data_IF_537076511441
#
_entry.id   IF_537076511441
#
_cell.length_a   1.000
_cell.length_b   1.000
_cell.length_c   1.000
_cell.angle_alpha   90.00
_cell.angle_beta   90.00
_cell.angle_gamma   90.00
#
_symmetry.space_group_name_H-M   'P 1'
#
loop_
_entity.id
_entity.type
_entity.pdbx_description
1 polymer ?
#
# COMPACT_ATOMS: atom_id res chain seq x y z
N UNK A 1 7.71 -10.79 4.86
CA UNK A 1 6.41 -9.80 5.30
C UNK A 1 6.53 -8.78 5.99
N UNK A 2 6.49 -7.87 5.47
CA UNK A 2 6.43 -6.36 5.97
C UNK A 2 4.79 -6.04 5.88
N UNK A 3 4.56 -5.97 7.67
CA UNK A 3 3.19 -5.23 7.99
C UNK A 3 2.93 -3.73 8.78
N UNK A 4 2.19 -2.86 8.26
CA UNK A 4 2.28 -1.66 8.99
C UNK A 4 0.92 -2.16 9.66
N UNK A 5 0.64 -1.07 10.72
CA UNK A 5 -0.61 -1.10 11.51
C UNK A 5 -1.14 0.05 10.55
N UNK A 6 -2.45 -0.76 10.20
CA UNK A 6 -3.74 -0.02 9.55
C UNK A 6 -4.33 1.33 10.74
N UNK A 7 -4.10 2.80 10.64
CA UNK A 7 -4.93 3.26 11.18
C UNK A 7 -6.13 3.97 10.74
N UNK A 8 -7.36 3.25 9.69
CA UNK A 8 -7.93 3.43 9.29
C UNK A 8 -9.47 2.88 9.90
N UNK A 9 -9.46 3.18 11.10
CA UNK A 9 -9.97 2.99 12.18
C UNK A 9 -10.25 1.05 12.57
N UNK A 10 -10.13 0.55 12.42
CA UNK A 10 -9.81 -0.95 12.18
C UNK A 10 -8.37 -1.60 12.61
N UNK A 11 -7.96 -1.59 14.19
CA UNK A 11 -6.92 -2.04 14.36
C UNK A 11 -6.24 -3.27 13.89
N UNK A 12 -5.84 -3.62 12.68
CA UNK A 12 -5.35 -4.40 11.76
C UNK A 12 -4.08 -4.44 11.25
N UNK A 13 -3.27 -5.54 10.66
CA UNK A 13 -1.64 -5.07 10.36
C UNK A 13 -1.76 -5.71 9.15
N UNK A 14 -1.88 -4.93 7.90
CA UNK A 14 -1.75 -5.29 6.88
C UNK A 14 -0.35 -4.68 5.88
N UNK A 15 -0.25 -5.52 4.68
CA UNK A 15 0.91 -4.82 3.88
C UNK A 15 0.67 -3.48 3.73
N UNK A 16 1.85 -2.81 3.74
CA UNK A 16 1.40 -1.45 2.98
C UNK A 16 0.43 -1.27 1.67
N UNK A 17 -0.19 -0.13 1.29
CA UNK A 17 -0.84 0.12 0.12
C UNK A 17 -2.09 0.58 0.21
N UNK A 18 -2.35 1.22 -0.63
CA UNK A 18 -3.76 2.34 -0.91
C UNK A 18 -3.96 2.31 -2.32
N UNK A 19 -4.96 3.41 -2.76
CA UNK A 19 -5.67 3.66 -4.12
C UNK A 19 -4.64 4.07 -4.96
N UNK A 20 -4.47 3.84 -6.09
CA UNK A 20 -4.28 3.72 -7.52
C UNK A 20 -4.23 5.49 -7.94
N UNK A 21 -2.90 6.02 -7.81
CA UNK A 21 -3.76 7.41 -9.16
C UNK A 21 -3.65 7.54 -10.49
N UNK A 22 -4.13 8.65 -10.89
CA UNK A 22 -4.23 8.61 -12.25
C UNK A 22 -2.97 8.34 -13.03
N UNK A 23 -2.87 7.82 -14.02
CA UNK A 23 -2.00 7.06 -15.02
C UNK A 23 -0.44 6.01 -13.77
N UNK A 24 -0.85 5.63 -13.08
CA UNK A 24 -0.55 4.70 -11.88
C UNK A 24 -0.42 3.54 -13.08
N UNK A 25 0.61 2.54 -12.82
CA UNK A 25 0.27 0.98 -12.74
C UNK A 25 0.33 0.53 -11.28
N UNK A 26 -0.61 -0.92 -10.94
CA UNK A 26 -0.24 -1.12 -9.94
C UNK A 26 1.09 -1.61 -8.94
N UNK A 27 1.71 -2.11 -9.93
CA UNK A 27 3.51 -2.43 -9.53
C UNK A 27 3.57 -0.76 -8.84
N UNK A 28 3.40 0.20 -9.85
CA UNK A 28 3.68 1.83 -9.28
C UNK A 28 3.12 2.48 -8.33
N UNK A 29 2.16 2.05 -7.99
CA UNK A 29 0.89 2.42 -6.74
C UNK A 29 1.48 1.97 -5.93
N UNK A 30 2.09 0.31 -5.93
CA UNK A 30 1.98 -0.48 -4.90
C UNK A 30 3.94 0.08 -3.68
N UNK A 31 4.95 0.38 -5.05
CA UNK A 31 6.08 0.80 -4.64
C UNK A 31 6.05 2.46 -4.06
N UNK A 32 5.29 3.15 -4.30
CA UNK A 32 5.04 4.35 -3.81
C UNK A 32 4.23 4.47 -2.32
N UNK A 33 3.46 3.88 -2.63
CA UNK A 33 2.52 3.29 -0.94
C UNK A 33 3.61 2.89 0.03
N UNK A 34 4.64 2.05 -0.21
CA UNK A 34 5.33 1.32 0.30
C UNK A 34 6.37 2.66 0.83
N UNK A 35 6.74 3.46 -0.22
CA UNK A 35 7.56 4.23 0.03
C UNK A 35 7.35 5.38 1.08
N UNK A 36 6.12 5.78 1.23
CA UNK A 36 5.31 6.68 1.89
C UNK A 36 4.85 6.54 3.20
N UNK A 37 4.37 4.67 3.22
CA UNK A 37 3.43 4.08 4.69
C UNK A 37 5.30 3.76 5.52
N UNK A 38 6.17 3.59 5.18
CA UNK A 38 7.58 2.72 5.97
C UNK A 38 8.70 4.03 5.58
N UNK A 39 8.74 4.48 4.57
CA UNK A 39 10.06 5.08 4.12
C UNK A 39 11.33 3.99 3.32
N UNK A 40 10.38 2.91 2.86
CA UNK A 40 11.37 2.07 1.97
C UNK A 40 11.18 2.35 0.72
N UNK A 41 12.35 1.48 0.38
CA UNK A 41 12.28 1.81 -1.52
C UNK A 41 12.08 0.29 -1.96
N UNK A 42 11.34 -0.02 -2.63
CA UNK A 42 11.49 -1.95 -2.82
C UNK A 42 11.15 -1.61 -4.82
N UNK A 43 11.84 -2.96 -4.56
CA UNK A 43 11.52 -3.64 -6.39
C UNK A 43 10.46 -4.12 -6.02
N UNK A 44 9.35 -4.52 -6.97
CA UNK A 44 8.03 -4.95 -7.10
C UNK A 44 8.49 -6.15 -8.20
N UNK A 45 8.07 -7.48 -7.24
CA UNK A 45 8.46 -8.77 -8.01
C UNK A 45 7.24 -9.16 -8.66
N UNK A 46 6.77 -10.69 -8.64
CA UNK A 46 5.82 -10.98 -8.92
C UNK A 46 4.43 -10.53 -8.39
N UNK A 47 3.69 -10.82 -9.16
CA UNK A 47 2.39 -10.40 -9.04
C UNK A 47 1.34 -11.49 -8.43
N UNK A 48 1.16 -11.66 -7.07
CA UNK A 48 0.47 -12.65 -6.29
C UNK A 48 -0.66 -13.17 -6.04
N UNK A 49 -1.84 -11.94 -6.35
CA UNK A 49 -3.26 -11.97 -6.22
C UNK A 49 -3.70 -10.83 -7.10
N UNK A 50 -5.01 -11.08 -7.65
CA UNK A 50 -6.43 -9.89 -7.55
C UNK A 50 -7.53 -10.48 -7.38
N UNK A 51 -7.88 -9.53 -6.36
CA UNK A 51 -9.40 -9.77 -5.97
C UNK A 51 -10.10 -8.78 -6.03
N UNK A 52 -11.50 -9.18 -5.94
CA UNK A 52 -11.99 -8.08 -5.95
C UNK A 52 -13.07 -8.21 -4.29
N UNK A 53 -12.77 -7.49 -4.39
CA UNK A 53 -12.91 -7.35 -2.54
C UNK A 53 -14.16 -5.66 -2.55
N UNK A 54 -14.77 -6.51 -1.39
CA UNK A 54 -16.64 -5.46 -0.93
C UNK A 54 -16.00 -4.59 -0.25
N UNK A 55 -16.07 -3.08 -0.43
CA UNK A 55 -15.91 -1.91 0.46
C UNK A 55 -17.26 -0.95 0.41
N UNK A 56 -17.41 -0.01 0.33
CA UNK A 56 -18.34 1.00 0.36
C UNK A 56 -18.57 0.91 -1.18
N UNK A 57 -17.53 1.29 -1.72
CA UNK A 57 -17.79 0.65 -3.75
C UNK A 57 -16.80 -0.99 -3.72
N UNK A 58 -17.50 -1.92 -4.39
CA UNK A 58 -16.33 -2.80 -5.13
C UNK A 58 -15.02 -2.42 -5.75
N UNK A 59 -13.91 -3.00 -4.86
CA UNK A 59 -12.15 -2.43 -5.36
C UNK A 59 -11.82 -4.07 -6.20
N UNK A 60 -11.10 -3.35 -7.03
CA UNK A 60 -10.23 -4.70 -7.13
C UNK A 60 -8.60 -4.11 -6.69
N UNK A 61 -8.39 -5.38 -5.77
CA UNK A 61 -6.70 -4.99 -5.37
C UNK A 61 -6.18 -6.32 -5.56
N UNK A 62 -4.75 -5.45 -5.64
CA UNK A 62 -3.60 -6.19 -6.15
C UNK A 62 -2.46 -6.67 -5.14
N UNK A 63 -2.13 -7.91 -5.19
CA UNK A 63 -0.62 -7.83 -4.58
C UNK A 63 0.18 -8.58 -5.29
N UNK A 64 1.59 -8.08 -4.23
CA UNK A 64 2.55 -8.22 -5.23
C UNK A 64 3.73 -8.69 -4.10
N UNK A 65 4.47 -9.23 -4.51
CA UNK A 65 6.08 -9.43 -3.78
C UNK A 65 6.76 -8.59 -3.90
N UNK A 66 7.10 -7.89 -3.10
CA UNK A 66 8.45 -6.85 -3.17
C UNK A 66 9.72 -7.05 -2.07
N UNK A 67 10.77 -6.63 -2.54
CA UNK A 67 12.28 -6.34 -1.86
C UNK A 67 12.65 -4.98 -1.57
N UNK A 68 13.08 -5.37 -0.61
CA UNK A 68 13.39 -4.06 0.05
C UNK A 68 14.68 -4.37 -0.73
N UNK A 69 14.95 -2.52 -1.32
CA UNK A 69 16.32 -2.38 -1.54
C UNK A 69 17.49 -1.37 -0.82
N UNK A 70 16.54 -0.55 -0.26
CA UNK A 70 16.93 0.60 0.52
C UNK A 70 15.97 1.14 1.54
N UNK A 71 16.86 2.44 2.25
CA UNK A 71 15.77 2.88 2.97
C UNK A 71 15.62 2.77 4.74
N UNK A 72 15.48 3.68 5.51
CA UNK A 72 15.03 3.14 7.04
C UNK A 72 13.37 3.55 7.78
N UNK A 73 13.40 2.20 8.36
CA UNK A 73 12.01 1.96 8.70
C UNK A 73 11.41 3.28 9.43
N UNK A 74 10.58 4.16 8.76
CA UNK A 74 10.10 4.80 9.58
C UNK A 74 8.59 5.30 9.48
N UNK A 75 7.54 6.02 10.37
CA UNK A 75 6.00 6.05 9.95
C UNK A 75 6.38 7.12 9.09
N UNK A 76 5.20 7.84 8.40
CA UNK A 76 5.07 8.88 8.01
C UNK A 76 4.35 9.61 8.70
N UNK A 77 4.49 11.27 8.54
CA UNK A 77 3.70 11.85 9.46
C UNK A 77 2.59 11.99 9.46
N UNK A 78 1.40 12.52 10.08
CA UNK A 78 -0.12 12.02 9.42
C UNK A 78 -1.01 12.96 8.54
N UNK A 79 0.32 14.10 8.19
CA UNK A 79 -0.09 14.83 7.46
C UNK A 79 0.01 14.20 5.80
N UNK A 80 0.99 13.20 5.47
CA UNK A 80 1.25 12.83 4.67
C UNK A 80 0.76 11.75 4.37
N UNK A 81 -0.39 10.56 4.75
CA UNK A 81 -1.41 9.53 4.57
C UNK A 81 -1.98 10.13 3.48
N UNK A 82 -2.17 9.45 2.33
CA UNK A 82 -3.49 9.68 1.94
C UNK A 82 -4.66 9.31 2.74
N UNK A 83 -5.44 10.18 2.64
CA UNK A 83 -6.78 9.61 3.46
C UNK A 83 -7.82 9.39 1.88
N UNK A 84 -7.12 7.61 1.60
CA UNK A 84 -7.74 7.03 1.70
C UNK A 84 -9.00 6.81 1.83
N UNK A 85 -9.95 7.46 0.42
CA UNK A 85 -11.44 8.02 0.71
C UNK A 85 -12.45 6.77 0.64
N UNK A 86 -12.20 5.88 1.62
CA UNK A 86 -14.05 5.19 0.87
C UNK A 86 -14.87 6.03 1.14
N UNK A 87 -15.12 6.40 0.25
CA UNK A 87 -16.91 7.33 0.00
C UNK A 87 -17.21 6.15 -0.78
#
# INVERSE_FOLDING_TARGET
MLLIHENYGLFRFGPPGGTMEPGETPQETAAREVLEETGLIVEIGAHLLSEELMGAEPFMAHAFEATIVSGEPHLPRPEEIGVGGLV
#
